data_IF_341166680031
#
_entry.id   IF_341166680031
#
_cell.length_a   1.000
_cell.length_b   1.000
_cell.length_c   1.000
_cell.angle_alpha   90.00
_cell.angle_beta   90.00
_cell.angle_gamma   90.00
#
_symmetry.space_group_name_H-M   'P 1'
#
loop_
_entity.id
_entity.type
_entity.pdbx_description
1 polymer ?
#
# COMPACT_ATOMS: atom_id res chain seq x y z
N UNK A 1 -7.38 8.23 3.19
CA UNK A 1 -7.63 8.08 4.68
C UNK A 1 -8.49 7.70 5.54
N UNK A 2 -9.68 8.72 5.38
CA UNK A 2 -10.62 8.40 5.97
C UNK A 2 -11.94 7.09 5.77
N UNK A 3 -11.49 6.81 4.68
CA UNK A 3 -11.88 5.07 4.51
C UNK A 3 -11.55 3.63 4.99
N UNK A 4 -10.51 3.94 5.64
CA UNK A 4 -10.06 3.15 5.67
C UNK A 4 -9.16 3.08 7.43
N UNK A 5 -9.89 3.32 8.29
CA UNK A 5 -9.82 3.71 9.87
C UNK A 5 -8.86 2.57 10.47
N UNK A 6 -8.73 1.61 10.32
CA UNK A 6 -8.24 0.21 10.42
C UNK A 6 -6.52 0.55 10.16
N UNK A 7 -6.14 0.68 8.77
CA UNK A 7 -4.99 0.45 7.74
C UNK A 7 -3.80 1.56 8.35
N UNK A 8 -2.75 0.96 9.00
CA UNK A 8 -1.10 2.00 9.09
C UNK A 8 -1.07 2.55 7.84
N UNK A 9 -0.69 3.97 8.14
CA UNK A 9 -0.50 5.00 7.06
C UNK A 9 0.60 5.68 7.28
N UNK A 10 1.67 5.84 6.30
CA UNK A 10 2.48 7.11 6.33
C UNK A 10 2.69 8.00 5.18
N UNK A 11 3.78 8.88 5.42
CA UNK A 11 3.63 9.64 3.95
C UNK A 11 5.41 9.53 4.11
N UNK A 12 5.69 9.42 2.70
CA UNK A 12 6.83 9.96 2.43
C UNK A 12 6.48 11.01 1.22
N UNK A 13 7.67 11.67 1.44
CA UNK A 13 7.95 13.45 0.45
C UNK A 13 9.24 13.13 -0.63
N UNK A 14 9.06 13.61 -1.45
CA UNK A 14 10.25 13.32 -2.15
C UNK A 14 10.34 14.39 -3.56
N UNK A 15 11.51 14.81 -4.09
CA UNK A 15 11.53 15.97 -4.88
C UNK A 15 13.12 15.16 -5.13
N UNK A 16 14.41 16.06 -5.21
CA UNK A 16 15.39 15.67 -5.39
C UNK A 16 16.42 14.49 -4.41
N UNK A 17 15.45 14.68 -3.29
CA UNK A 17 15.63 13.50 -2.71
C UNK A 17 14.57 13.10 -1.99
N UNK A 18 15.03 12.16 -1.40
CA UNK A 18 13.22 11.74 0.03
C UNK A 18 13.60 11.40 1.51
N UNK A 19 12.48 11.86 1.85
CA UNK A 19 12.28 11.69 3.39
C UNK A 19 11.26 10.76 4.09
N UNK A 20 10.83 10.11 5.13
CA UNK A 20 9.42 9.81 5.75
C UNK A 20 9.32 11.17 6.64
N UNK A 21 8.05 12.03 5.93
CA UNK A 21 7.30 12.82 6.59
C UNK A 21 6.55 12.03 8.44
N UNK A 22 5.95 11.21 7.81
CA UNK A 22 5.14 10.46 8.93
C UNK A 22 5.70 9.35 8.90
N UNK A 23 5.65 8.38 9.95
CA UNK A 23 5.88 6.93 10.15
C UNK A 23 4.78 6.17 9.98
N UNK A 24 4.64 4.62 9.59
CA UNK A 24 3.33 4.01 9.78
C UNK A 24 2.75 4.44 11.08
N UNK A 25 1.72 5.02 11.14
CA UNK A 25 0.84 4.89 12.07
C UNK A 25 -0.96 4.67 12.04
N UNK A 26 -1.82 4.58 13.09
CA UNK A 26 -3.41 4.12 12.75
C UNK A 26 -3.29 5.62 13.33
N UNK A 27 -2.70 6.53 13.57
CA UNK A 27 -3.25 8.27 14.04
C UNK A 27 -3.75 9.03 12.69
N UNK A 28 -4.75 9.07 12.58
CA UNK A 28 -5.31 10.26 11.33
C UNK A 28 -5.09 11.34 11.68
N UNK A 29 -5.36 11.96 13.30
CA UNK A 29 -5.24 13.51 13.20
C UNK A 29 -3.60 14.03 12.56
N UNK A 30 -2.32 12.82 13.24
CA UNK A 30 -1.29 13.15 13.06
C UNK A 30 -1.33 13.12 11.84
N UNK A 31 -1.59 12.01 10.70
CA UNK A 31 -1.29 11.80 9.64
C UNK A 31 -1.49 13.05 8.63
N UNK A 32 -3.03 13.27 9.13
CA UNK A 32 -3.30 14.67 7.90
C UNK A 32 -2.70 15.61 8.36
N UNK A 33 -2.22 16.26 9.74
CA UNK A 33 -1.51 17.32 10.26
C UNK A 33 -0.36 17.37 9.67
N UNK A 34 0.66 16.39 10.05
CA UNK A 34 1.64 16.39 9.21
C UNK A 34 1.70 16.44 7.27
N UNK A 35 0.78 15.76 6.71
CA UNK A 35 0.29 16.09 5.29
C UNK A 35 0.33 17.38 4.73
N UNK A 36 -0.24 18.48 6.05
CA UNK A 36 -0.70 20.13 5.56
C UNK A 36 0.87 20.93 5.47
N UNK A 37 1.58 20.11 6.59
CA UNK A 37 2.57 20.60 6.72
C UNK A 37 3.70 20.63 5.82
N UNK A 38 3.90 19.57 4.45
CA UNK A 38 4.42 19.60 3.25
C UNK A 38 4.29 20.44 2.53
N UNK A 39 5.60 21.57 2.30
CA UNK A 39 5.72 22.58 1.79
C UNK A 39 6.85 22.22 0.52
N UNK A 40 6.74 22.91 -0.68
CA UNK A 40 7.70 22.73 -1.88
C UNK A 40 9.01 22.78 -1.74
N UNK A 41 9.47 23.71 -0.61
CA UNK A 41 10.49 24.56 -0.42
C UNK A 41 11.74 23.08 0.46
N UNK A 42 11.32 22.63 0.96
CA UNK A 42 11.83 21.21 1.99
C UNK A 42 12.99 20.50 1.32
N UNK A 43 13.18 20.57 0.13
CA UNK A 43 14.06 19.41 -0.40
C UNK A 43 14.88 19.99 -1.92
N UNK A 44 15.70 20.14 -2.30
CA UNK A 44 16.39 20.42 -3.16
C UNK A 44 15.52 19.88 -4.78
N UNK A 45 14.90 20.83 -5.29
CA UNK A 45 14.16 20.34 -6.89
C UNK A 45 14.79 19.33 -7.89
N UNK A 46 13.72 18.73 -8.03
CA UNK A 46 13.86 17.61 -8.73
C UNK A 46 13.00 16.18 -8.58
N UNK A 47 13.38 15.24 -9.29
CA UNK A 47 12.26 13.96 -9.28
C UNK A 47 12.97 13.17 -9.06
N UNK A 48 13.18 12.23 -7.62
CA UNK A 48 13.91 11.19 -7.55
C UNK A 48 12.56 9.77 -7.46
N UNK A 49 11.98 9.52 -7.88
CA UNK A 49 11.18 8.56 -8.27
C UNK A 49 11.53 7.32 -7.35
N UNK A 50 12.83 7.01 -7.99
CA UNK A 50 13.30 5.99 -7.45
C UNK A 50 14.04 5.64 -5.67
N UNK A 51 14.31 6.79 -5.16
CA UNK A 51 14.51 7.25 -4.20
C UNK A 51 13.18 6.87 -3.19
N UNK A 52 12.32 7.57 -3.47
CA UNK A 52 11.25 7.99 -3.17
C UNK A 52 10.32 6.66 -2.75
N UNK A 53 10.24 5.52 -3.78
CA UNK A 53 9.90 4.08 -3.97
C UNK A 53 10.41 3.71 -2.55
N UNK A 54 12.15 3.74 -3.02
CA UNK A 54 12.76 2.50 -1.90
C UNK A 54 12.40 2.93 -0.63
N UNK A 55 12.61 4.61 -0.38
CA UNK A 55 12.39 4.78 1.42
C UNK A 55 10.84 4.68 1.82
N UNK A 56 10.35 3.98 1.03
CA UNK A 56 8.79 3.82 1.46
C UNK A 56 8.24 2.56 1.51
N UNK A 57 9.25 1.74 0.74
CA UNK A 57 9.74 0.31 0.94
C UNK A 57 9.89 -0.20 2.25
N UNK A 58 10.95 0.51 2.48
CA UNK A 58 11.58 0.52 3.78
C UNK A 58 10.93 0.48 4.59
N UNK A 59 10.12 1.35 4.88
CA UNK A 59 9.22 1.19 5.71
C UNK A 59 8.18 0.52 5.88
N UNK A 60 8.21 -0.69 5.33
CA UNK A 60 7.40 -1.44 5.51
C UNK A 60 7.89 -3.02 5.33
N UNK A 61 9.31 -3.00 5.40
CA UNK A 61 9.83 -4.45 4.97
C UNK A 61 9.51 -5.19 6.74
N UNK A 62 10.15 -4.82 7.49
CA UNK A 62 9.24 -5.31 9.00
C UNK A 62 8.36 -5.07 8.91
N UNK A 63 7.06 -5.19 8.24
CA UNK A 63 5.46 -4.72 8.99
C UNK A 63 5.00 -6.29 8.53
N UNK A 64 4.33 -6.36 9.79
CA UNK A 64 3.40 -7.80 9.82
C UNK A 64 2.21 -7.83 8.55
N UNK A 65 2.19 -6.78 8.33
CA UNK A 65 0.51 -6.02 7.59
C UNK A 65 0.15 -7.36 6.21
N UNK A 66 -0.59 -8.06 6.26
CA UNK A 66 -1.08 -9.14 5.43
C UNK A 66 -0.89 -8.05 4.08
N UNK A 67 -1.36 -7.06 3.83
CA UNK A 67 -1.23 -6.85 2.28
C UNK A 67 0.18 -5.32 2.57
N UNK A 68 0.35 -5.13 1.67
CA UNK A 68 1.52 -3.67 1.98
C UNK A 68 1.65 -2.98 0.32
N UNK A 69 0.97 -1.84 0.90
CA UNK A 69 0.54 -0.92 -0.69
C UNK A 69 1.28 0.44 -0.62
N UNK A 70 1.49 0.76 -1.49
CA UNK A 70 2.16 2.22 -2.01
C UNK A 70 1.76 2.67 -3.06
N UNK A 71 1.42 3.69 -2.67
CA UNK A 71 0.65 4.71 -3.95
C UNK A 71 1.97 6.04 -4.08
N UNK A 72 2.53 5.85 -5.12
CA UNK A 72 2.99 6.51 -5.59
C UNK A 72 2.74 7.76 -6.56
N UNK A 73 2.61 8.90 -6.28
CA UNK A 73 1.94 10.57 -6.54
C UNK A 73 3.15 11.27 -7.44
N UNK A 74 3.08 10.96 -8.56
CA UNK A 74 3.93 12.05 -9.48
C UNK A 74 3.44 12.82 -10.50
N UNK A 75 4.09 14.17 -10.36
CA UNK A 75 4.13 15.05 -12.11
C UNK A 75 4.94 15.44 -12.91
N UNK A 76 6.06 14.66 -12.56
CA UNK A 76 7.45 15.10 -13.22
C UNK A 76 8.04 13.34 -13.89
N UNK A 77 8.93 13.88 -14.26
CA UNK A 77 10.21 12.52 -14.70
C UNK A 77 10.85 12.23 -13.83
N UNK A 78 11.28 11.27 -13.61
CA UNK A 78 12.68 10.84 -13.24
C UNK A 78 13.97 11.60 -13.49
N UNK A 79 14.63 12.56 -12.56
CA UNK A 79 16.18 12.96 -13.54
C UNK A 79 16.74 13.20 -12.03
N UNK A 80 16.62 12.74 -10.97
CA UNK A 80 16.99 12.68 -9.81
C UNK A 80 17.39 11.71 -9.04
N UNK A 81 18.20 11.11 -8.20
CA UNK A 81 18.40 10.25 -7.08
C UNK A 81 19.54 8.95 -7.61
N UNK A 82 19.64 8.18 -6.19
CA UNK A 82 20.82 7.58 -6.66
C UNK A 82 20.15 5.68 -7.01
N UNK A 83 19.03 5.85 -6.65
CA UNK A 83 18.04 4.47 -7.18
C UNK A 83 17.92 4.62 -8.46
N UNK A 84 17.58 3.98 -9.23
CA UNK A 84 16.71 3.62 -10.36
C UNK A 84 15.13 3.64 -9.87
N UNK A 85 14.32 3.86 -10.79
CA UNK A 85 12.78 3.68 -10.30
C UNK A 85 12.45 2.33 -10.55
N UNK A 86 13.55 1.64 -11.91
CA UNK A 86 13.21 -0.09 -11.71
C UNK A 86 13.80 -0.50 -10.59
N UNK A 87 14.74 -0.27 -10.50
CA UNK A 87 15.51 -1.09 -9.47
C UNK A 87 15.00 -0.96 -8.07
N UNK A 88 13.76 -0.07 -7.75
CA UNK A 88 13.12 0.17 -6.61
C UNK A 88 11.74 -0.47 -6.56
N UNK A 89 11.33 -0.85 -8.11
CA UNK A 89 10.32 -1.75 -8.30
C UNK A 89 10.60 -3.01 -7.97
N UNK A 90 11.65 -3.52 -8.09
CA UNK A 90 11.86 -5.06 -7.85
C UNK A 90 12.78 -4.80 -6.53
N UNK A 91 12.43 -3.80 -5.92
CA UNK A 91 12.95 -4.13 -4.10
C UNK A 91 11.46 -4.39 -3.77
N UNK A 92 10.44 -3.33 -4.21
CA UNK A 92 9.52 -3.62 -3.64
C UNK A 92 8.45 -4.83 -4.08
N UNK A 93 8.87 -5.50 -5.19
CA UNK A 93 8.47 -6.61 -5.83
C UNK A 93 9.13 -7.88 -4.76
N UNK A 94 10.02 -7.76 -4.14
CA UNK A 94 10.91 -9.02 -3.34
C UNK A 94 10.34 -8.68 -2.08
N UNK A 95 10.42 -7.52 -1.53
CA UNK A 95 9.21 -7.87 -0.42
C UNK A 95 7.90 -7.73 -0.08
N UNK A 96 7.37 -7.74 -1.43
CA UNK A 96 5.78 -8.38 -1.51
C UNK A 96 5.01 -6.86 -0.92
N UNK A 97 5.97 -5.66 -1.60
CA UNK A 97 4.99 -4.81 -1.85
C UNK A 97 4.60 -4.16 -3.14
N UNK A 98 2.75 -4.03 -3.11
CA UNK A 98 2.10 -3.23 -4.68
C UNK A 98 2.43 -2.19 -4.61
N UNK A 99 2.58 -1.99 -5.58
CA UNK A 99 3.25 -0.45 -6.33
C UNK A 99 2.00 -0.22 -7.40
N UNK A 100 1.33 1.12 -6.60
CA UNK A 100 -0.29 1.68 -7.48
C UNK A 100 0.52 3.15 -8.10
N UNK A 101 0.48 3.62 -9.48
CA UNK A 101 1.94 4.59 -9.77
C UNK A 101 0.39 5.83 -10.36
N UNK A 102 0.64 6.80 -9.75
CA UNK A 102 -0.30 8.01 -10.42
C UNK A 102 0.17 8.88 -11.04
N UNK A 103 -0.23 8.90 -12.30
CA UNK A 103 0.59 10.19 -13.19
C UNK A 103 -0.47 11.68 -13.03
N UNK A 104 0.22 12.77 -12.31
CA UNK A 104 -0.70 13.92 -12.08
C UNK A 104 -0.52 15.12 -13.09
N UNK A 105 -1.61 15.52 -13.66
CA UNK A 105 -1.75 16.93 -14.00
C UNK A 105 -1.92 16.65 -15.79
N UNK A 106 -2.13 17.75 -16.29
CA UNK A 106 -2.83 17.53 -18.33
C UNK A 106 -1.44 17.79 -18.80
N UNK A 107 -1.87 16.73 -20.08
CA UNK A 107 -0.69 17.17 -21.07
C UNK A 107 -0.10 18.81 -21.46
N UNK A 108 0.39 18.98 -21.82
CA UNK A 108 0.21 20.48 -22.21
C UNK A 108 1.87 21.65 -21.61
N UNK A 109 1.78 22.88 -22.04
CA UNK A 109 2.30 23.56 -21.73
C UNK A 109 2.04 24.51 -19.93
N UNK A 110 3.04 24.39 -19.32
CA UNK A 110 3.11 24.93 -17.67
C UNK A 110 3.80 26.01 -17.77
N UNK A 111 3.49 27.12 -16.94
CA UNK A 111 4.11 28.18 -17.01
C UNK A 111 5.65 27.73 -15.38
N UNK A 112 6.22 27.80 -15.75
CA UNK A 112 7.67 27.42 -14.88
C UNK A 112 8.34 29.11 -14.80
N UNK A 113 8.26 28.89 -13.25
CA UNK A 113 9.90 30.37 -13.25
C UNK A 113 11.14 29.66 -13.15
N UNK A 114 11.66 30.37 -14.39
CA UNK A 114 13.10 29.99 -14.23
C UNK A 114 14.30 30.79 -14.07
N UNK A 115 15.35 31.00 -13.29
CA UNK A 115 15.85 31.72 -13.10
C UNK A 115 17.01 31.94 -14.16
N UNK A 116 16.97 33.47 -14.93
CA UNK A 116 17.70 33.87 -15.93
C UNK A 116 19.13 34.96 -14.81
N UNK A 117 20.00 35.18 -15.62
CA UNK A 117 20.48 36.37 -15.13
C UNK A 117 20.19 37.42 -14.57
N UNK A 118 18.99 37.86 -15.93
CA UNK A 118 18.32 39.02 -15.35
C UNK A 118 17.05 39.06 -14.12
N UNK A 119 16.95 37.86 -13.33
CA UNK A 119 16.08 37.74 -12.66
C UNK A 119 15.07 36.23 -13.20
N UNK A 120 13.81 36.34 -12.19
CA UNK A 120 13.10 34.87 -12.17
C UNK A 120 12.06 35.30 -13.85
N UNK A 121 11.98 34.48 -14.68
CA UNK A 121 10.99 34.79 -15.80
C UNK A 121 10.44 33.36 -16.19
N UNK A 122 8.77 33.58 -16.22
CA UNK A 122 7.99 32.71 -16.64
C UNK A 122 8.28 32.24 -17.73
N UNK A 123 8.66 31.00 -18.11
CA UNK A 123 9.07 29.88 -19.63
C UNK A 123 7.51 28.98 -19.26
N UNK A 124 6.76 29.10 -20.74
CA UNK A 124 6.24 27.60 -20.67
C UNK A 124 7.10 26.40 -20.76
N UNK A 125 7.40 25.75 -20.25
CA UNK A 125 8.09 24.13 -20.43
C UNK A 125 6.76 23.13 -20.20
N UNK A 126 7.26 22.39 -20.92
CA UNK A 126 6.51 21.19 -21.15
C UNK A 126 6.31 20.27 -20.51
N UNK A 127 5.32 19.67 -19.86
CA UNK A 127 4.83 19.23 -18.87
C UNK A 127 5.10 17.38 -19.13
N UNK A 128 6.18 16.87 -18.99
CA UNK A 128 6.31 15.46 -19.45
C UNK A 128 5.73 14.06 -18.19
N UNK A 129 4.99 13.61 -18.34
CA UNK A 129 5.16 12.72 -17.39
C UNK A 129 5.71 11.02 -18.39
N UNK A 130 6.50 10.18 -17.80
CA UNK A 130 6.92 8.78 -18.47
C UNK A 130 5.88 7.64 -17.38
N UNK A 131 4.82 7.95 -18.62
CA UNK A 131 3.58 7.03 -17.86
C UNK A 131 3.95 5.65 -18.61
N UNK A 132 4.79 5.66 -19.42
CA UNK A 132 5.53 3.78 -19.34
C UNK A 132 6.07 3.79 -18.72
N UNK A 133 6.97 4.04 -17.96
CA UNK A 133 7.68 3.72 -16.79
C UNK A 133 6.87 3.80 -15.55
N UNK A 134 5.74 4.55 -15.31
CA UNK A 134 4.98 4.64 -13.90
C UNK A 134 3.97 3.24 -14.25
N UNK A 135 4.01 3.04 -15.21
CA UNK A 135 3.30 1.47 -15.78
C UNK A 135 4.22 0.33 -15.83
N UNK A 136 5.19 0.37 -16.10
CA UNK A 136 6.43 -0.46 -15.68
C UNK A 136 6.35 -0.98 -14.14
N UNK A 137 6.73 0.05 -13.69
CA UNK A 137 7.11 -0.32 -11.70
C UNK A 137 5.40 -0.11 -11.21
N UNK A 138 3.92 -0.16 -11.86
CA UNK A 138 2.76 -0.54 -11.18
C UNK A 138 2.50 -2.18 -11.65
N UNK A 139 3.05 -2.34 -12.82
CA UNK A 139 2.89 -4.02 -13.03
C UNK A 139 3.44 -5.27 -12.73
N UNK A 140 5.25 -4.63 -12.82
CA UNK A 140 5.72 -5.26 -11.80
C UNK A 140 5.76 -5.69 -10.44
N UNK A 141 5.18 -5.22 -9.90
CA UNK A 141 4.33 -5.42 -8.20
C UNK A 141 3.21 -5.43 -8.13
N UNK A 142 2.60 -5.92 -9.40
CA UNK A 142 1.21 -6.08 -9.53
C UNK A 142 0.14 -5.07 -9.14
N UNK A 143 0.47 -4.11 -9.09
CA UNK A 143 -0.24 -3.15 -8.91
C UNK A 143 -0.69 -2.30 -10.16
N UNK A 144 -1.25 -1.04 -10.74
CA UNK A 144 -1.69 -0.39 -11.81
C UNK A 144 -1.44 1.14 -11.50
N UNK A 145 -1.35 1.27 -13.15
CA UNK A 145 -1.12 2.71 -13.18
C UNK A 145 -2.49 3.43 -13.82
N UNK A 146 -2.57 4.74 -13.04
CA UNK A 146 -3.14 5.64 -13.57
C UNK A 146 -3.16 7.00 -13.89
N UNK A 147 -3.70 7.83 -15.08
CA UNK A 147 -3.67 9.16 -15.07
C UNK A 147 -4.71 10.12 -14.23
N UNK A 148 -4.62 11.02 -13.40
CA UNK A 148 -5.24 12.33 -12.93
C UNK A 148 -4.88 13.68 -13.17
N UNK A 149 -5.91 14.01 -14.00
CA UNK A 149 -6.30 15.37 -14.44
C UNK A 149 -6.66 16.23 -13.70
N UNK A 150 -7.26 15.99 -12.73
CA UNK A 150 -7.86 16.54 -11.82
C UNK A 150 -8.42 16.15 -10.28
N UNK A 151 -8.75 17.03 -9.33
CA UNK A 151 -9.09 16.22 -8.22
C UNK A 151 -9.72 15.69 -8.24
N UNK A 152 -11.02 15.66 -8.78
CA UNK A 152 -12.11 14.60 -8.95
C UNK A 152 -11.64 13.43 -9.14
N UNK A 153 -10.70 13.16 -10.58
CA UNK A 153 -10.39 11.92 -11.17
C UNK A 153 -9.51 11.33 -9.56
N UNK A 154 -8.47 12.27 -9.31
CA UNK A 154 -7.73 11.43 -8.33
C UNK A 154 -8.32 11.12 -6.86
N UNK A 155 -9.72 11.61 -6.44
CA UNK A 155 -10.58 11.10 -5.80
C UNK A 155 -11.15 9.80 -6.26
N UNK A 156 -11.79 9.50 -7.15
CA UNK A 156 -11.94 8.37 -8.23
C UNK A 156 -10.74 7.05 -7.87
N UNK A 157 -9.96 7.48 -8.31
CA UNK A 157 -8.59 6.10 -8.40
C UNK A 157 -8.13 6.15 -6.75
N UNK A 158 -8.37 7.06 -5.73
CA UNK A 158 -8.42 6.73 -4.64
C UNK A 158 -9.37 5.24 -4.24
N UNK A 159 -10.65 5.61 -4.54
CA UNK A 159 -11.87 4.99 -4.32
C UNK A 159 -11.77 3.34 -4.80
N UNK A 160 -10.94 3.55 -6.25
CA UNK A 160 -10.75 2.49 -7.41
C UNK A 160 -9.70 1.39 -6.71
N UNK A 161 -8.35 1.79 -6.09
CA UNK A 161 -7.20 1.17 -5.18
C UNK A 161 -8.10 0.56 -3.57
N UNK A 162 -9.14 1.56 -3.36
CA UNK A 162 -9.52 1.13 -2.35
C UNK A 162 -10.19 -0.27 -2.47
N UNK A 163 -11.20 -0.09 -3.69
CA UNK A 163 -11.83 -1.60 -3.68
C UNK A 163 -11.43 -2.77 -4.12
N UNK A 164 -10.50 -2.80 -5.06
CA UNK A 164 -9.35 -3.46 -5.45
C UNK A 164 -8.38 -4.23 -4.32
N UNK A 165 -8.30 -3.63 -3.23
CA UNK A 165 -7.37 -4.03 -2.21
C UNK A 165 -8.28 -4.43 -1.00
N UNK A 166 -9.75 -3.87 -0.84
CA UNK A 166 -10.65 -4.77 -0.07
C UNK A 166 -10.99 -6.03 -0.43
N UNK A 167 -10.99 -6.24 -2.14
CA UNK A 167 -11.80 -7.47 -2.47
C UNK A 167 -10.58 -8.44 -2.11
N UNK A 168 -9.14 -7.95 -2.65
CA UNK A 168 -8.06 -8.60 -2.50
C UNK A 168 -7.79 -9.63 -0.94
N UNK A 169 -7.96 -8.40 0.11
CA UNK A 169 -7.95 -9.08 1.66
C UNK A 169 -8.72 -9.49 1.98
N UNK A 170 -10.23 -9.39 1.03
CA UNK A 170 -11.28 -10.74 1.01
C UNK A 170 -11.32 -11.89 0.75
N UNK A 171 -10.11 -12.39 -0.30
CA UNK A 171 -9.76 -13.47 -1.20
C UNK A 171 -8.84 -14.46 0.05
N UNK A 172 -7.94 -13.80 0.88
CA UNK A 172 -7.13 -14.31 1.49
C UNK A 172 -7.47 -14.06 3.25
N UNK A 173 -9.49 -14.84 2.94
CA UNK A 173 -10.15 -14.77 4.04
C UNK A 173 -9.82 -16.48 4.64
N UNK A 174 -9.09 -17.26 5.37
CA UNK A 174 -9.10 -18.36 6.53
C UNK A 174 -10.01 -19.30 5.72
N UNK A 175 -9.44 -20.27 5.85
CA UNK A 175 -10.14 -21.97 5.57
C UNK A 175 -10.78 -22.08 6.73
N UNK A 176 -11.60 -21.92 6.58
CA UNK A 176 -12.58 -21.81 7.91
C UNK A 176 -12.99 -23.66 8.13
N UNK A 177 -12.07 -23.84 8.93
CA UNK A 177 -11.67 -25.36 9.92
C UNK A 177 -13.20 -25.65 10.03
N UNK A 178 -13.98 -26.25 9.32
CA UNK A 178 -15.14 -26.85 10.36
C UNK A 178 -14.85 -27.77 11.31
N UNK A 179 -14.90 -27.12 12.78
CA UNK A 179 -14.56 -28.36 13.66
C UNK A 179 -15.48 -29.99 13.59
N UNK A 180 -14.69 -30.46 13.56
CA UNK A 180 -15.44 -32.12 13.38
C UNK A 180 -15.68 -32.59 14.88
N UNK A 181 -14.81 -31.92 15.83
CA UNK A 181 -14.83 -32.32 17.21
C UNK A 181 -15.89 -32.60 17.96
N UNK A 182 -17.18 -31.78 18.04
CA UNK A 182 -18.61 -32.18 18.56
C UNK A 182 -18.93 -33.85 18.22
N UNK A 183 -18.90 -33.99 16.80
CA UNK A 183 -19.07 -35.34 16.61
C UNK A 183 -18.27 -36.52 16.96
N UNK A 184 -16.94 -36.35 17.10
CA UNK A 184 -16.16 -37.16 17.93
C UNK A 184 -16.13 -37.30 19.15
N UNK A 185 -16.06 -36.12 19.83
CA UNK A 185 -16.53 -36.12 21.57
C UNK A 185 -18.02 -36.89 21.68
N UNK A 186 -19.55 -36.88 20.72
CA UNK A 186 -20.42 -37.58 20.97
C UNK A 186 -20.26 -38.68 20.88
N UNK A 187 -19.52 -39.20 19.94
CA UNK A 187 -19.29 -40.86 19.80
C UNK A 187 -18.31 -41.56 20.80
N UNK A 188 -17.11 -40.50 21.44
CA UNK A 188 -16.55 -40.89 22.63
C UNK A 188 -17.36 -40.72 23.70
N UNK A 189 -18.44 -39.88 24.30
CA UNK A 189 -19.25 -40.13 25.43
C UNK A 189 -20.25 -41.04 25.21
N UNK A 190 -20.77 -41.65 24.05
CA UNK A 190 -21.67 -42.73 23.61
C UNK A 190 -20.82 -43.97 23.91
N UNK A 191 -19.68 -44.00 23.72
CA UNK A 191 -18.69 -45.38 23.71
C UNK A 191 -18.75 -45.36 25.33
N UNK A 192 -18.50 -44.26 26.34
CA UNK A 192 -18.14 -44.08 27.75
C UNK A 192 -19.55 -44.57 28.29
N UNK A 193 -20.62 -44.46 28.14
CA UNK A 193 -22.42 -44.95 28.26
C UNK A 193 -22.25 -46.14 28.00
N UNK A 194 -21.85 -46.37 27.03
CA UNK A 194 -22.57 -47.61 26.80
C UNK A 194 -20.80 -49.06 27.24
N UNK A 195 -20.17 -48.61 27.80
CA UNK A 195 -19.12 -49.47 28.79
C UNK A 195 -19.71 -49.34 30.14
N UNK A 196 -20.21 -48.21 30.40
CA UNK A 196 -20.48 -48.34 32.13
C UNK A 196 -21.72 -48.61 32.10
N UNK A 197 -22.64 -49.23 31.00
CA UNK A 197 -24.03 -49.56 31.17
C UNK A 197 -23.49 -50.80 31.26
N UNK A 198 -22.70 -51.78 30.06
CA UNK A 198 -22.23 -53.46 29.99
C UNK A 198 -21.46 -53.55 31.58
N UNK A 199 -20.87 -52.69 32.24
CA UNK A 199 -20.45 -53.21 33.41
C UNK A 199 -21.27 -53.00 34.62
N UNK A 200 -22.56 -52.30 34.19
CA UNK A 200 -23.30 -52.03 35.84
C UNK A 200 -23.64 -53.68 34.93
N UNK A 201 -24.51 -53.99 33.99
CA UNK A 201 -25.17 -55.10 33.89
C UNK A 201 -24.48 -56.73 33.83
N UNK A 202 -23.48 -56.53 33.69
CA UNK A 202 -22.07 -58.09 34.14
C UNK A 202 -22.09 -57.70 35.49
N UNK A 203 -22.11 -56.63 36.21
CA UNK A 203 -21.99 -56.91 37.57
C UNK A 203 -22.54 -57.48 38.66
N UNK A 204 -23.73 -56.38 38.13
CA UNK A 204 -25.66 -57.05 38.71
C UNK A 204 -25.43 -58.61 38.58
N UNK A 205 -24.90 -59.62 37.78
CA UNK A 205 -25.18 -60.57 37.53
C UNK A 205 -24.33 -61.54 37.73
N UNK A 206 -23.10 -61.17 38.28
CA UNK A 206 -22.38 -62.04 39.14
C UNK A 206 -22.47 -61.74 40.74
N UNK A 207 -22.77 -61.23 41.11
CA UNK A 207 -23.31 -60.62 42.66
C UNK A 207 -24.89 -61.21 42.92
#
# INVERSE_FOLDING_TARGET
ISQRPSDRMGIVVFAGESFTQCPLTTDRATLINLMKDVQTDLIEDGTAIGNGLATAVARMKDSDAKSRVVILLTDGVNNRGEISPQMAAEIAKTYGVRVYTIGVGKEGMAPYPVMTPWGVEIQNVKVEIDEELLAQIAESTGGKYFRATDNTKLSEIYSEINKMEKVRTTVDTFPVYKELFGRYALLALLAILLELMLNWFVIRRFV
#
